data_IF_589648456903
#
_entry.id   IF_589648456903
#
_cell.length_a   1.000
_cell.length_b   1.000
_cell.length_c   1.000
_cell.angle_alpha   90.00
_cell.angle_beta   90.00
_cell.angle_gamma   90.00
#
_symmetry.space_group_name_H-M   'P 1'
#
loop_
_entity.id
_entity.type
_entity.pdbx_description
1 polymer ?
#
# COMPACT_ATOMS: atom_id res chain seq x y z
N UNK A 1 15.89 15.70 13.34
CA UNK A 1 14.93 15.10 14.48
C UNK A 1 13.94 15.43 13.53
N UNK A 2 14.10 15.95 12.28
CA UNK A 2 12.64 15.80 11.16
C UNK A 2 12.51 15.13 10.36
N UNK A 3 13.04 14.23 10.26
CA UNK A 3 13.05 12.61 9.59
C UNK A 3 12.18 11.28 10.62
N UNK A 4 12.27 11.94 11.52
CA UNK A 4 10.97 11.04 12.31
C UNK A 4 9.78 11.26 12.24
N UNK A 5 9.45 12.35 11.83
CA UNK A 5 7.78 12.48 12.03
C UNK A 5 7.35 12.74 10.30
N UNK A 6 7.79 12.52 9.60
CA UNK A 6 7.42 12.13 8.06
C UNK A 6 7.32 10.76 7.65
N UNK A 7 8.29 9.78 7.91
CA UNK A 7 8.55 8.20 8.34
C UNK A 7 7.41 8.05 9.23
N UNK A 8 7.26 8.33 10.26
CA UNK A 8 6.08 7.70 11.30
C UNK A 8 4.98 8.37 10.99
N UNK A 9 4.51 9.56 10.29
CA UNK A 9 3.42 9.52 9.68
C UNK A 9 2.98 8.84 8.36
N UNK A 10 4.03 8.31 7.53
CA UNK A 10 3.51 7.07 6.31
C UNK A 10 3.29 5.68 7.44
N UNK A 11 3.95 5.47 8.34
CA UNK A 11 3.24 4.31 8.78
C UNK A 11 2.57 4.40 9.71
N UNK A 12 1.57 5.21 10.01
CA UNK A 12 0.48 5.70 10.85
C UNK A 12 -0.67 5.89 10.22
N UNK A 13 -0.25 6.04 9.22
CA UNK A 13 -1.60 5.98 7.84
C UNK A 13 -1.71 4.78 7.37
N UNK A 14 -0.39 4.15 7.03
CA UNK A 14 -0.32 2.83 6.43
C UNK A 14 -0.62 1.54 7.17
N UNK A 15 -0.64 1.89 8.41
CA UNK A 15 -1.08 0.59 9.13
C UNK A 15 -1.97 1.05 10.60
N UNK A 16 -1.86 1.91 11.33
CA UNK A 16 -2.49 2.24 12.17
C UNK A 16 -4.13 2.42 11.62
N UNK A 17 -4.25 3.16 11.57
CA UNK A 17 -5.72 4.05 11.24
C UNK A 17 -6.52 2.53 9.94
N UNK A 18 -6.07 1.51 9.31
CA UNK A 18 -6.35 0.74 8.76
C UNK A 18 -6.94 -0.48 9.56
N UNK A 19 -5.98 -0.49 10.55
CA UNK A 19 -6.45 -1.73 11.73
C UNK A 19 -7.02 -0.83 12.58
N UNK A 20 -6.86 0.11 13.20
CA UNK A 20 -8.20 0.71 13.72
C UNK A 20 -9.25 0.61 13.05
N UNK A 21 -9.86 0.59 11.95
CA UNK A 21 -11.08 0.51 11.38
C UNK A 21 -11.48 -0.59 11.30
N UNK A 22 -10.52 -1.77 10.89
CA UNK A 22 -11.17 -2.95 11.26
C UNK A 22 -11.46 -3.65 13.11
N UNK A 23 -10.53 -3.04 13.83
CA UNK A 23 -10.77 -3.17 15.06
C UNK A 23 -12.00 -2.54 14.94
N UNK A 24 -12.80 -1.53 15.13
CA UNK A 24 -13.84 -1.15 14.89
C UNK A 24 -15.26 -1.89 14.29
N UNK A 25 -14.89 -2.76 13.10
CA UNK A 25 -15.33 -3.32 12.49
C UNK A 25 -15.53 -4.53 13.54
N UNK A 26 -14.62 -5.40 13.79
CA UNK A 26 -14.35 -6.49 14.44
C UNK A 26 -15.55 -6.31 16.46
N UNK A 27 -15.00 -4.78 16.91
CA UNK A 27 -16.22 -4.79 17.77
C UNK A 27 -17.55 -4.87 17.79
N UNK A 28 -18.62 -4.91 16.69
CA UNK A 28 -19.51 -5.39 16.57
C UNK A 28 -19.43 -7.03 16.97
N UNK A 29 -18.60 -8.34 16.94
CA UNK A 29 -18.72 -8.99 17.23
C UNK A 29 -17.98 -9.36 18.64
N UNK A 30 -17.32 -8.64 19.25
CA UNK A 30 -16.75 -8.74 20.70
C UNK A 30 -16.62 -7.56 21.78
N UNK A 31 -17.82 -7.96 22.57
CA UNK A 31 -17.78 -6.95 23.59
C UNK A 31 -16.30 -6.39 24.56
N UNK A 32 -15.06 -7.19 24.72
CA UNK A 32 -14.08 -6.94 24.62
C UNK A 32 -13.27 -5.93 24.17
N UNK A 33 -13.47 -6.04 22.67
CA UNK A 33 -13.09 -4.96 21.86
C UNK A 33 -14.04 -3.46 21.78
N UNK A 34 -15.43 -3.56 22.21
CA UNK A 34 -16.28 -2.49 22.21
C UNK A 34 -15.62 -1.83 23.96
N UNK A 35 -15.04 -2.60 24.76
CA UNK A 35 -14.72 -2.06 26.23
C UNK A 35 -13.22 -1.48 25.48
N UNK A 36 -12.69 -1.93 25.05
CA UNK A 36 -10.86 -1.17 24.92
C UNK A 36 -11.11 0.11 23.69
N UNK A 37 -12.51 0.11 22.80
CA UNK A 37 -12.51 1.38 21.96
C UNK A 37 -13.84 2.70 23.18
N UNK A 38 -14.29 2.36 24.27
CA UNK A 38 -14.95 3.05 24.96
C UNK A 38 -16.15 2.99 24.29
N UNK A 39 -16.55 2.12 23.99
CA UNK A 39 -18.02 1.87 23.45
C UNK A 39 -19.05 1.55 24.44
N UNK A 40 -18.23 1.23 25.42
CA UNK A 40 -19.29 0.75 27.07
C UNK A 40 -19.34 2.16 27.71
N UNK A 41 -20.85 2.43 27.81
CA UNK A 41 -20.57 4.21 28.92
C UNK A 41 -20.54 3.98 30.38
N UNK A 42 -20.24 2.96 30.86
CA UNK A 42 -20.17 3.20 32.12
C UNK A 42 -18.46 3.23 32.89
N UNK A 43 -17.42 3.26 32.33
CA UNK A 43 -15.94 3.22 32.66
C UNK A 43 -15.05 4.31 31.92
N UNK A 44 -14.62 5.38 32.57
CA UNK A 44 -13.78 6.11 31.94
C UNK A 44 -12.51 5.53 31.02
N UNK A 45 -12.70 6.04 29.88
CA UNK A 45 -11.62 5.84 28.95
C UNK A 45 -10.01 5.31 29.88
N UNK A 46 -9.64 3.65 30.35
CA UNK A 46 -8.34 2.98 30.87
C UNK A 46 -6.94 3.87 30.03
N UNK A 47 -6.27 3.52 30.52
CA UNK A 47 -4.75 3.75 29.64
C UNK A 47 -4.47 2.64 28.96
N UNK A 48 -5.09 1.66 29.75
CA UNK A 48 -5.12 0.09 29.07
C UNK A 48 -5.26 -0.25 27.88
N UNK A 49 -6.87 0.22 27.77
CA UNK A 49 -7.66 0.44 26.55
C UNK A 49 -6.85 0.78 25.76
N UNK A 50 -6.63 2.18 25.48
CA UNK A 50 -5.50 2.76 24.87
C UNK A 50 -4.11 2.28 24.30
N UNK A 51 -3.96 1.49 24.98
CA UNK A 51 -2.23 0.54 24.88
C UNK A 51 -2.86 -0.67 24.16
N UNK A 52 -4.11 -1.16 24.37
CA UNK A 52 -4.80 -2.45 23.26
C UNK A 52 -4.83 -1.98 22.13
N UNK A 53 -5.63 -0.69 22.08
CA UNK A 53 -6.38 -0.38 20.81
C UNK A 53 -4.63 -0.24 20.07
N UNK A 54 -4.27 0.32 20.15
CA UNK A 54 -2.81 0.58 19.66
C UNK A 54 -2.45 -0.51 18.87
N UNK A 55 -1.84 -1.45 20.05
CA UNK A 55 -1.11 -2.25 19.45
C UNK A 55 -1.89 -3.40 18.55
N UNK A 56 -3.68 -3.99 19.06
CA UNK A 56 -4.40 -4.83 17.98
C UNK A 56 -4.59 -3.42 16.77
N UNK A 57 -4.44 -2.21 16.57
CA UNK A 57 -4.50 -1.63 15.31
C UNK A 57 -3.26 -1.74 14.75
N UNK A 58 -2.40 -2.05 15.34
CA UNK A 58 -0.83 -1.76 14.15
C UNK A 58 -0.99 -3.47 13.78
N UNK A 59 -1.08 -4.54 14.50
CA UNK A 59 -1.12 -5.88 14.23
C UNK A 59 -2.31 -5.98 12.89
N UNK A 60 -3.80 -5.64 13.47
CA UNK A 60 -4.56 -5.76 12.13
C UNK A 60 -4.27 -5.10 11.01
N UNK A 61 -3.67 -3.80 10.74
CA UNK A 61 -2.95 -3.11 10.10
C UNK A 61 -1.91 -3.74 9.18
N UNK A 62 -1.19 -4.54 10.14
CA UNK A 62 -0.46 -5.40 9.05
C UNK A 62 -0.78 -6.63 7.93
N UNK A 63 -1.70 -6.96 9.07
CA UNK A 63 -2.69 -8.12 8.22
C UNK A 63 -3.43 -7.76 7.25
N UNK A 64 -4.06 -6.88 7.22
CA UNK A 64 -4.65 -5.49 6.23
C UNK A 64 -3.55 -5.83 4.83
N UNK A 65 -2.77 -5.51 5.39
CA UNK A 65 -1.62 -5.31 4.57
C UNK A 65 -1.12 -6.74 3.50
N UNK A 66 -1.33 -7.86 4.18
CA UNK A 66 -1.00 -8.81 4.10
C UNK A 66 -2.18 -9.49 2.68
N UNK A 67 -3.60 -8.95 3.10
CA UNK A 67 -4.47 -9.03 2.55
C UNK A 67 -4.77 -8.18 1.07
N UNK A 68 -4.24 -6.32 1.49
CA UNK A 68 -4.10 -6.40 0.13
C UNK A 68 -2.94 -6.33 -0.82
N UNK A 69 -1.96 -7.08 0.00
CA UNK A 69 -1.08 -7.57 -1.00
C UNK A 69 -1.58 -8.95 -2.42
N UNK A 70 -2.37 -9.59 -0.90
CA UNK A 70 -3.01 -11.00 -1.94
C UNK A 70 -4.29 -10.68 -2.66
N UNK A 71 -5.02 -9.65 -2.54
CA UNK A 71 -6.18 -9.36 -3.48
C UNK A 71 -6.12 -8.09 -3.91
N UNK A 72 -5.24 -6.65 -3.74
CA UNK A 72 -5.57 -5.52 -4.51
C UNK A 72 -4.14 -5.67 -5.47
N UNK A 73 -2.88 -6.45 -5.07
CA UNK A 73 -1.68 -6.33 -6.19
C UNK A 73 -1.97 -6.98 -7.40
N UNK A 74 -2.46 -8.32 -6.90
CA UNK A 74 -3.26 -9.40 -7.51
C UNK A 74 -3.95 -8.88 -8.77
N UNK A 75 -4.84 -7.88 -8.38
CA UNK A 75 -5.96 -7.06 -9.20
C UNK A 75 -5.69 -6.16 -10.06
N UNK A 76 -4.66 -5.43 -9.37
CA UNK A 76 -3.66 -4.09 -10.11
C UNK A 76 -2.89 -5.29 -11.26
N UNK A 77 -2.33 -5.93 -11.23
CA UNK A 77 -1.38 -6.99 -11.91
C UNK A 77 -2.11 -7.77 -13.01
N UNK A 78 -3.31 -8.14 -12.56
CA UNK A 78 -3.92 -8.29 -13.93
C UNK A 78 -5.04 -7.66 -14.75
N UNK A 79 -4.76 -6.34 -13.86
CA UNK A 79 -5.08 -5.19 -14.81
C UNK A 79 -4.54 -4.54 -15.68
N UNK A 80 -3.13 -5.13 -15.82
CA UNK A 80 -2.05 -4.45 -16.70
C UNK A 80 -1.03 -3.75 -15.58
N UNK A 81 -0.92 -3.15 -14.35
CA UNK A 81 0.27 -3.19 -14.08
C UNK A 81 0.93 -3.90 -13.96
N UNK A 82 2.02 -3.68 -15.05
CA UNK A 82 3.14 -4.05 -14.96
C UNK A 82 4.67 -3.99 -13.38
N UNK A 83 5.13 -4.92 -13.31
CA UNK A 83 6.27 -4.32 -11.86
C UNK A 83 7.71 -4.06 -12.93
N UNK A 84 7.93 -2.90 -12.86
CA UNK A 84 9.23 -2.97 -13.65
C UNK A 84 10.39 -2.82 -13.32
N UNK A 85 11.68 -3.44 -14.00
CA UNK A 85 12.37 -4.56 -13.42
C UNK A 85 13.72 -2.88 -13.13
N UNK A 86 14.22 -2.73 -12.18
CA UNK A 86 14.77 -1.89 -11.39
C UNK A 86 16.50 -2.13 -11.04
N UNK A 87 17.11 -1.07 -11.73
CA UNK A 87 18.57 -1.42 -11.89
C UNK A 87 18.79 -0.65 -10.31
N UNK A 88 19.28 -1.57 -9.86
CA UNK A 88 19.17 -1.06 -8.15
C UNK A 88 21.07 -0.84 -8.29
N UNK A 89 21.80 -1.16 -8.87
CA UNK A 89 23.27 -0.30 -9.02
C UNK A 89 23.23 1.09 -8.82
N UNK A 90 22.30 1.91 -8.79
CA UNK A 90 22.61 3.48 -8.86
C UNK A 90 21.17 3.85 -7.54
N UNK A 91 21.63 2.84 -6.73
CA UNK A 91 20.52 3.53 -5.30
C UNK A 91 21.42 3.83 -4.59
N UNK A 92 22.24 3.26 -4.41
CA UNK A 92 23.33 4.25 -2.99
C UNK A 92 23.45 5.45 -3.23
N UNK A 93 23.75 5.81 -4.88
CA UNK A 93 23.98 7.23 -5.22
C UNK A 93 22.70 8.14 -5.29
N UNK A 94 21.62 7.35 -5.19
CA UNK A 94 20.28 7.89 -5.45
C UNK A 94 18.96 7.62 -4.31
N UNK A 95 19.90 7.50 -3.09
CA UNK A 95 18.79 7.37 -2.20
C UNK A 95 17.84 8.01 -1.35
N UNK A 96 18.41 9.50 -1.72
CA UNK A 96 17.62 10.65 -1.04
C UNK A 96 16.81 10.99 -2.00
N UNK A 97 16.54 11.06 -3.61
CA UNK A 97 15.29 10.77 -4.43
C UNK A 97 14.42 9.95 -4.09
N UNK A 98 14.80 8.24 -4.10
CA UNK A 98 13.89 7.14 -3.72
C UNK A 98 13.36 7.38 -2.68
N UNK A 99 13.72 7.47 -1.05
CA UNK A 99 13.54 7.79 0.11
C UNK A 99 12.15 8.99 -0.35
N UNK A 100 12.22 10.07 -0.56
CA UNK A 100 10.77 11.12 -1.32
C UNK A 100 9.87 10.07 -1.85
N UNK A 101 10.00 9.39 -2.93
CA UNK A 101 9.59 8.71 -3.42
C UNK A 101 8.77 8.08 -3.11
N UNK A 102 9.06 6.95 -1.90
CA UNK A 102 8.33 6.43 -0.80
C UNK A 102 7.43 7.50 -0.39
N UNK A 103 8.41 8.34 0.57
CA UNK A 103 7.10 9.43 0.95
C UNK A 103 6.02 10.19 0.70
N UNK A 104 6.37 9.96 -1.31
CA UNK A 104 5.17 11.05 -1.83
C UNK A 104 3.97 10.08 -2.39
N UNK A 105 4.38 8.98 -2.81
CA UNK A 105 3.80 7.68 -3.25
C UNK A 105 3.40 6.64 -2.80
N UNK A 106 4.66 6.03 -2.22
CA UNK A 106 3.78 4.54 -2.17
C UNK A 106 3.50 4.84 -0.52
N UNK A 107 3.51 5.17 0.50
CA UNK A 107 2.92 5.47 1.54
C UNK A 107 1.34 5.47 1.22
N UNK A 108 1.15 6.65 0.43
CA UNK A 108 -0.33 6.70 0.33
C UNK A 108 -0.62 5.66 -0.88
N UNK A 109 -0.38 4.89 -1.79
CA UNK A 109 -0.65 3.58 -1.66
C UNK A 109 -0.87 2.54 -0.78
N UNK A 110 0.26 2.45 -0.14
CA UNK A 110 -0.20 1.51 1.29
C UNK A 110 -1.37 2.05 2.07
N UNK A 111 -1.59 3.36 2.36
CA UNK A 111 -2.80 3.39 2.87
C UNK A 111 -4.03 3.31 2.21
N UNK A 112 -4.37 3.49 0.70
CA UNK A 112 -5.38 3.70 0.09
C UNK A 112 -5.39 2.20 -0.03
N UNK A 113 -4.79 1.09 -0.15
CA UNK A 113 -4.90 -0.36 -0.54
C UNK A 113 -5.44 -0.81 0.54
N UNK A 114 -4.61 -0.47 1.74
CA UNK A 114 -5.10 -1.14 3.49
C UNK A 114 -6.53 -0.36 4.18
N UNK A 115 -6.68 0.72 3.63
CA UNK A 115 -8.04 1.56 3.56
C UNK A 115 -9.72 0.70 3.72
N UNK A 116 -8.99 0.07 1.84
CA UNK A 116 -10.06 -0.34 1.12
C UNK A 116 -10.13 -1.91 2.05
N UNK A 117 -9.09 -2.52 2.47
CA UNK A 117 -9.35 -4.14 2.74
C UNK A 117 -10.04 -3.32 4.19
N UNK A 118 -9.71 -2.58 4.77
CA UNK A 118 -10.29 -2.07 6.03
C UNK A 118 -11.95 -2.12 6.27
N UNK A 119 -11.94 -1.53 4.89
CA UNK A 119 -13.41 -0.93 5.03
C UNK A 119 -14.02 -2.17 4.43
N UNK A 120 -13.99 -2.67 3.65
CA UNK A 120 -14.68 -3.75 3.76
C UNK A 120 -14.72 -5.09 4.22
N UNK A 121 -13.62 -5.45 4.92
CA UNK A 121 -13.70 -6.41 6.34
C UNK A 121 -14.62 -5.81 7.46
N UNK A 122 -14.52 -4.19 7.89
CA UNK A 122 -15.49 -3.87 8.95
C UNK A 122 -16.36 -3.65 8.61
N UNK A 123 -17.28 -3.42 7.73
CA UNK A 123 -18.45 -3.06 7.06
C UNK A 123 -19.32 -4.45 7.08
N UNK A 124 -18.27 -5.42 6.30
CA UNK A 124 -19.27 -7.13 6.63
C UNK A 124 -18.88 -7.59 7.46
N UNK A 125 -18.04 -7.06 8.38
CA UNK A 125 -18.62 -7.54 10.37
C UNK A 125 -19.50 -6.97 10.59
N UNK A 126 -20.01 -5.63 10.46
CA UNK A 126 -20.85 -4.59 10.82
C UNK A 126 -22.05 -4.78 10.58
N UNK A 127 -22.35 -5.68 8.87
CA UNK A 127 -23.53 -5.74 8.65
C UNK A 127 -24.06 -7.40 8.48
N UNK A 128 -23.21 -8.03 9.29
CA UNK A 128 -23.50 -9.30 9.82
C UNK A 128 -23.94 -9.54 11.54
N UNK A 129 -23.39 -8.38 12.15
CA UNK A 129 -23.85 -8.05 13.40
C UNK A 129 -25.26 -7.37 13.24
N UNK A 130 -25.60 -6.49 12.99
CA UNK A 130 -26.53 -5.42 12.72
C UNK A 130 -27.74 -5.57 11.84
N UNK A 131 -27.21 -6.02 10.56
CA UNK A 131 -27.78 -6.00 9.07
C UNK A 131 -27.56 -5.40 8.55
N UNK A 132 -27.76 -4.88 6.74
CA UNK A 132 -27.59 -3.91 6.11
C UNK A 132 -28.20 -2.93 6.01
N UNK A 133 -27.88 -2.00 6.06
CA UNK A 133 -28.54 -0.64 5.58
C UNK A 133 -28.05 -0.09 4.34
N UNK A 134 -28.95 0.20 3.43
CA UNK A 134 -28.45 0.83 2.18
C UNK A 134 -28.22 2.08 2.09
N UNK A 135 -28.46 3.05 2.59
CA UNK A 135 -27.62 4.17 2.77
C UNK A 135 -26.13 4.11 2.88
N UNK A 136 -25.86 3.23 4.39
CA UNK A 136 -24.33 2.98 4.44
C UNK A 136 -23.72 2.28 2.48
N UNK A 137 -24.40 1.44 2.52
CA UNK A 137 -23.47 0.64 1.15
C UNK A 137 -23.50 1.65 0.20
N UNK A 138 -24.61 2.53 -0.31
CA UNK A 138 -24.74 3.46 -1.06
C UNK A 138 -23.36 4.68 -0.71
N UNK A 139 -22.52 4.58 0.51
CA UNK A 139 -21.48 5.75 0.58
C UNK A 139 -20.52 4.96 0.62
N UNK A 140 -19.96 3.44 1.57
CA UNK A 140 -18.96 3.13 1.48
C UNK A 140 -18.67 2.25 0.34
N UNK A 141 -19.65 1.98 -0.73
CA UNK A 141 -19.05 1.05 -1.73
C UNK A 141 -18.17 1.92 -2.67
N UNK A 142 -19.13 3.20 -3.42
CA UNK A 142 -17.56 3.79 -3.92
C UNK A 142 -17.02 4.35 -3.07
N UNK A 143 -16.69 4.57 -1.90
CA UNK A 143 -15.61 5.03 -1.15
C UNK A 143 -14.45 3.94 -1.48
N UNK A 144 -14.99 2.92 -1.17
CA UNK A 144 -13.95 1.62 -1.17
C UNK A 144 -13.50 1.62 -2.80
N UNK A 145 -14.48 1.72 -4.10
CA UNK A 145 -14.07 2.29 -5.32
C UNK A 145 -13.03 2.83 -5.43
N UNK A 146 -12.99 4.34 -5.17
CA UNK A 146 -12.16 5.39 -4.50
C UNK A 146 -11.23 5.02 -4.43
N UNK A 147 -11.07 4.46 -3.49
CA UNK A 147 -9.38 3.71 -2.53
C UNK A 147 -9.23 2.29 -3.53
N UNK A 148 -9.53 2.01 -4.48
CA UNK A 148 -8.45 0.72 -5.05
C UNK A 148 -8.04 1.92 -5.91
N UNK A 149 -8.79 2.38 -6.80
CA UNK A 149 -8.53 3.41 -7.64
C UNK A 149 -7.22 3.98 -7.81
N UNK A 150 -7.46 5.01 -6.13
CA UNK A 150 -6.42 6.10 -6.04
C UNK A 150 -5.58 4.69 -5.56
N UNK A 151 -5.16 3.90 -4.68
CA UNK A 151 -3.92 2.89 -4.53
C UNK A 151 -3.35 2.27 -6.20
N UNK A 152 -4.20 2.25 -7.35
CA UNK A 152 -3.45 1.74 -8.35
C UNK A 152 -2.70 3.22 -9.01
N UNK A 153 -3.33 3.89 -9.34
CA UNK A 153 -2.91 5.68 -9.42
C UNK A 153 -1.52 5.69 -8.79
N UNK A 154 -1.60 5.98 -7.33
CA UNK A 154 -0.39 5.99 -6.55
C UNK A 154 0.59 5.15 -7.04
N UNK A 155 0.45 4.09 -6.97
CA UNK A 155 1.53 2.51 -7.38
C UNK A 155 1.91 2.67 -8.91
N UNK A 156 1.37 3.55 -9.77
CA UNK A 156 1.59 3.88 -11.10
C UNK A 156 2.38 4.15 -11.08
N UNK A 157 2.43 5.91 -10.43
CA UNK A 157 3.15 7.13 -10.45
C UNK A 157 4.14 6.80 -9.47
N UNK A 158 4.31 5.60 -8.39
CA UNK A 158 5.28 5.44 -7.75
C UNK A 158 6.63 4.46 -9.13
N UNK A 159 6.05 3.46 -9.42
CA UNK A 159 6.56 2.84 -10.33
C UNK A 159 7.43 3.64 -11.69
N UNK A 160 6.45 4.29 -12.44
CA UNK A 160 7.28 5.06 -13.22
C UNK A 160 8.60 6.23 -12.70
N UNK A 161 7.88 6.89 -11.49
CA UNK A 161 8.96 7.93 -10.68
C UNK A 161 10.26 7.24 -10.23
N UNK A 162 10.33 6.10 -10.05
CA UNK A 162 11.20 4.81 -9.53
C UNK A 162 12.13 4.84 -10.64
N UNK A 163 11.13 3.94 -11.97
CA UNK A 163 12.02 3.90 -12.67
C UNK A 163 12.83 5.25 -13.10
N UNK A 164 12.29 6.23 -13.10
CA UNK A 164 12.94 7.31 -13.82
C UNK A 164 14.07 7.46 -12.73
N UNK A 165 14.40 7.33 -11.73
CA UNK A 165 15.13 7.72 -10.52
C UNK A 165 16.39 6.70 -10.83
N UNK A 166 16.13 5.20 -10.72
CA UNK A 166 17.12 4.14 -10.81
C UNK A 166 17.50 3.52 -12.11
N UNK A 167 17.03 3.85 -13.45
CA UNK A 167 17.07 3.75 -14.80
C UNK A 167 16.46 2.12 -14.84
N UNK A 168 16.14 1.83 -16.18
CA UNK A 168 15.07 0.90 -16.14
C UNK A 168 16.42 -0.29 -16.46
N UNK A 169 16.20 -1.44 -15.57
CA UNK A 169 17.16 -2.40 -16.08
C UNK A 169 17.32 -3.21 -16.95
N UNK A 170 18.70 -3.43 -17.54
CA UNK A 170 18.55 -3.56 -18.58
C UNK A 170 18.97 -5.33 -18.78
N UNK A 171 17.47 -5.95 -18.34
CA UNK A 171 17.49 -7.48 -18.55
C UNK A 171 17.79 -7.61 -20.04
N UNK A 172 19.19 -7.94 -20.80
CA UNK A 172 19.05 -8.62 -21.96
C UNK A 172 18.40 -8.89 -23.29
N UNK A 173 18.34 -7.29 -23.41
CA UNK A 173 18.62 -7.46 -24.85
C UNK A 173 19.84 -7.64 -25.44
N UNK A 174 20.86 -8.74 -25.39
CA UNK A 174 21.89 -9.17 -26.33
C UNK A 174 21.62 -8.10 -27.43
N UNK A 175 22.41 -6.87 -27.74
CA UNK A 175 22.51 -6.56 -29.01
C UNK A 175 23.95 -7.66 -29.31
N UNK A 176 23.30 -8.53 -30.10
CA UNK A 176 24.51 -9.55 -31.08
C UNK A 176 25.28 -8.19 -32.00
N UNK A 177 26.18 -7.73 -31.30
CA UNK A 177 27.39 -6.88 -31.74
C UNK A 177 27.94 -8.19 -33.02
N UNK A 178 26.93 -7.78 -34.24
CA UNK A 178 27.92 -8.60 -35.58
C UNK A 178 28.90 -7.72 -35.74
N UNK A 179 29.73 -7.65 -34.83
CA UNK A 179 31.19 -7.62 -35.66
C UNK A 179 31.66 -8.60 -36.86
N UNK A 180 31.25 -7.85 -37.69
CA UNK A 180 31.90 -8.53 -38.70
C UNK A 180 32.87 -7.01 -39.80
N UNK A 181 33.74 -6.55 -38.90
CA UNK A 181 34.69 -6.12 -39.85
C UNK A 181 35.86 -6.95 -40.65
N UNK A 182 36.13 -6.63 -41.68
CA UNK A 182 37.36 -6.94 -42.26
C UNK A 182 37.16 -7.95 -43.50
N UNK A 183 37.26 -8.08 -44.91
CA UNK A 183 38.27 -7.52 -45.42
C UNK A 183 37.81 -6.39 -46.64
N UNK A 184 38.34 -5.07 -47.15
CA UNK A 184 38.69 -4.33 -47.97
C UNK A 184 39.63 -5.31 -49.08
N UNK A 185 39.46 -5.49 -50.20
CA UNK A 185 40.04 -5.96 -51.25
C UNK A 185 39.55 -4.72 -52.92
N UNK A 186 41.02 -3.90 -52.59
CA UNK A 186 41.16 -3.13 -53.67
C UNK A 186 42.19 -3.38 -54.13
N UNK A 187 42.19 -3.72 -55.54
CA UNK A 187 43.52 -4.12 -56.34
C UNK A 187 42.84 -3.59 -57.95
N UNK A 188 43.45 -2.26 -58.21
CA UNK A 188 43.68 -1.52 -59.24
C UNK A 188 44.96 -2.72 -60.00
N UNK A 189 44.43 -3.28 -61.33
CA UNK A 189 45.62 -3.07 -62.29
C UNK A 189 44.96 -4.11 -63.76
#
# INVERSE_FOLDING_TARGET
>A
MQDLTTKNFGLLIAYVLPGFTLLWGASHHSNTLQTWLGQTSAELPTVGGFLYVTLGSIAAGMTASTLRWLLIDTLHQWTGLQQPVWDFTQLAERVSAFDRLIEIHYHYYLWHGNMSIALVGAFVMRWTADGVHIGEAVMVIPLIGLFIVASRDALAKYQTRVAGVLGAGSLGVTQSVTSSGDQVSGSDA
#
